data_IF_649176191789
#
_entry.id   IF_649176191789
#
_cell.length_a   1.000
_cell.length_b   1.000
_cell.length_c   1.000
_cell.angle_alpha   90.00
_cell.angle_beta   90.00
_cell.angle_gamma   90.00
#
_symmetry.space_group_name_H-M   'P 1'
#
loop_
_entity.id
_entity.type
_entity.pdbx_description
1 polymer ?
#
# COMPACT_ATOMS: atom_id res chain seq x y z
N UNK A 1 -36.82 -19.31 89.15
CA UNK A 1 -37.02 -17.61 88.97
C UNK A 1 -36.82 -17.71 87.50
N UNK A 2 -37.79 -17.15 86.35
CA UNK A 2 -37.97 -16.45 85.60
C UNK A 2 -37.13 -17.72 84.09
N UNK A 3 -37.37 -17.45 82.97
CA UNK A 3 -38.98 -17.07 81.74
C UNK A 3 -38.52 -18.16 80.64
N UNK A 4 -39.65 -18.82 80.32
CA UNK A 4 -40.27 -18.92 79.04
C UNK A 4 -39.75 -18.74 77.77
N UNK A 5 -39.59 -19.71 77.10
CA UNK A 5 -40.31 -19.43 75.39
C UNK A 5 -39.25 -20.92 74.21
N UNK A 6 -40.09 -21.64 73.94
CA UNK A 6 -41.16 -21.96 72.34
C UNK A 6 -39.80 -21.67 71.45
N UNK A 7 -39.85 -22.72 70.13
CA UNK A 7 -40.55 -24.03 69.68
C UNK A 7 -40.22 -24.43 68.71
N UNK A 8 -40.62 -24.98 68.28
CA UNK A 8 -40.67 -26.21 66.71
C UNK A 8 -39.43 -26.80 66.27
N UNK A 9 -40.05 -28.20 65.64
CA UNK A 9 -38.65 -29.08 64.49
C UNK A 9 -40.09 -29.15 63.79
N UNK A 10 -39.22 -29.00 62.34
CA UNK A 10 -39.75 -29.29 60.89
C UNK A 10 -38.68 -29.80 60.02
N UNK A 11 -39.04 -31.47 60.34
CA UNK A 11 -38.29 -31.70 58.92
C UNK A 11 -38.62 -31.14 57.20
N UNK A 12 -37.27 -31.58 56.37
CA UNK A 12 -37.68 -30.75 55.39
C UNK A 12 -37.46 -32.07 54.66
N UNK A 13 -38.39 -32.51 54.06
CA UNK A 13 -39.03 -33.63 52.68
C UNK A 13 -38.00 -33.06 51.46
N UNK A 14 -37.59 -33.73 50.89
CA UNK A 14 -36.27 -33.28 49.75
C UNK A 14 -37.68 -33.90 48.23
N UNK A 15 -37.97 -32.88 47.50
CA UNK A 15 -38.80 -33.00 46.79
C UNK A 15 -37.50 -32.78 45.39
N UNK A 16 -37.31 -34.08 44.69
CA UNK A 16 -36.49 -33.69 43.35
C UNK A 16 -37.46 -33.88 42.41
N UNK A 17 -37.11 -32.55 41.61
CA UNK A 17 -38.07 -32.10 40.43
C UNK A 17 -37.23 -32.37 39.10
N UNK A 18 -37.90 -33.51 38.65
CA UNK A 18 -37.07 -33.80 37.71
C UNK A 18 -37.65 -33.01 36.30
N UNK A 19 -36.96 -31.49 36.04
CA UNK A 19 -37.28 -30.74 34.83
C UNK A 19 -37.01 -32.42 33.72
N UNK A 20 -37.17 -32.36 32.73
CA UNK A 20 -37.13 -33.10 31.52
C UNK A 20 -37.52 -32.14 30.83
N UNK A 21 -36.82 -30.52 30.51
CA UNK A 21 -37.00 -30.07 29.43
C UNK A 21 -37.10 -30.32 27.86
N UNK A 22 -37.87 -30.59 26.86
CA UNK A 22 -37.92 -30.54 25.95
C UNK A 22 -37.16 -29.93 25.24
N UNK A 23 -35.86 -30.52 24.92
CA UNK A 23 -35.38 -29.79 23.51
C UNK A 23 -35.96 -29.69 22.39
N UNK A 24 -36.82 -28.82 22.44
CA UNK A 24 -37.39 -28.54 20.72
C UNK A 24 -35.93 -27.66 19.78
N UNK A 25 -35.60 -29.05 18.87
CA UNK A 25 -34.08 -28.49 18.13
C UNK A 25 -34.94 -27.41 16.89
N UNK A 26 -34.08 -26.16 17.67
CA UNK A 26 -34.21 -25.03 17.15
C UNK A 26 -33.19 -25.21 15.85
N UNK A 27 -34.33 -25.74 14.90
CA UNK A 27 -34.07 -25.69 13.00
C UNK A 27 -33.37 -24.57 13.33
N UNK A 28 -32.63 -24.38 12.58
CA UNK A 28 -31.73 -22.96 12.44
C UNK A 28 -32.39 -22.86 10.81
N UNK A 29 -33.06 -21.36 10.78
CA UNK A 29 -33.50 -21.02 9.74
C UNK A 29 -32.37 -20.81 8.44
N UNK A 30 -32.34 -21.16 7.29
CA UNK A 30 -31.53 -20.96 6.28
C UNK A 30 -31.88 -20.29 5.10
N UNK A 31 -30.95 -19.71 4.38
CA UNK A 31 -31.46 -18.77 3.34
C UNK A 31 -30.81 -19.19 2.39
N UNK A 32 -31.75 -19.32 0.83
CA UNK A 32 -30.67 -18.93 -0.01
C UNK A 32 -29.99 -17.18 -0.31
N UNK A 33 -28.49 -17.91 -0.81
CA UNK A 33 -28.25 -16.44 -0.90
C UNK A 33 -27.93 -16.40 -2.59
N UNK A 34 -28.37 -15.52 -3.41
CA UNK A 34 -28.05 -15.03 -4.75
C UNK A 34 -26.71 -13.57 -4.68
N UNK A 35 -25.75 -13.77 -5.06
CA UNK A 35 -24.96 -13.07 -5.61
C UNK A 35 -24.87 -12.36 -7.16
N UNK A 36 -24.63 -11.07 -7.53
CA UNK A 36 -24.30 -10.29 -8.38
C UNK A 36 -22.80 -9.67 -8.29
N UNK A 37 -21.78 -10.17 -9.97
CA UNK A 37 -20.71 -9.52 -9.17
C UNK A 37 -21.04 -8.07 -10.42
N UNK A 38 -20.20 -7.22 -9.67
CA UNK A 38 -20.20 -6.04 -10.86
C UNK A 38 -18.33 -5.75 -10.55
N UNK A 39 -17.84 -5.50 -12.05
CA UNK A 39 -16.81 -6.07 -12.29
C UNK A 39 -16.39 -4.49 -12.16
N UNK A 40 -15.28 -3.64 -11.81
CA UNK A 40 -14.33 -2.69 -12.13
C UNK A 40 -14.50 -1.74 -13.03
N UNK A 41 -14.14 -0.92 -13.07
CA UNK A 41 -14.21 0.08 -14.59
C UNK A 41 -12.98 -0.36 -15.81
N UNK A 42 -12.05 -0.72 -14.79
CA UNK A 42 -10.82 -0.80 -15.67
C UNK A 42 -10.82 -2.74 -16.36
N UNK A 43 -12.00 -3.30 -15.66
CA UNK A 43 -12.17 -4.56 -16.57
C UNK A 43 -13.78 -5.08 -16.39
N UNK A 44 -14.02 -4.50 -17.14
CA UNK A 44 -15.71 -4.72 -17.21
C UNK A 44 -15.76 -5.34 -18.78
N UNK A 45 -14.47 -5.68 -19.12
CA UNK A 45 -14.45 -6.46 -20.44
C UNK A 45 -13.54 -8.30 -20.14
N UNK A 46 -13.95 -8.46 -18.54
CA UNK A 46 -13.54 -9.57 -18.15
C UNK A 46 -14.65 -10.56 -18.05
N UNK A 47 -13.93 -12.01 -18.70
CA UNK A 47 -15.32 -12.94 -18.37
C UNK A 47 -14.42 -13.80 -17.12
N UNK A 48 -15.39 -13.75 -16.79
CA UNK A 48 -15.26 -14.19 -15.00
C UNK A 48 -15.24 -15.95 -14.66
N UNK A 49 -14.18 -16.46 -14.93
CA UNK A 49 -13.47 -17.83 -14.92
C UNK A 49 -15.06 -18.55 -13.58
N UNK A 50 -16.18 -18.82 -13.51
CA UNK A 50 -16.74 -18.93 -12.54
C UNK A 50 -15.91 -20.47 -11.86
N UNK A 51 -15.56 -21.53 -12.28
CA UNK A 51 -14.88 -22.38 -11.51
C UNK A 51 -13.53 -22.18 -10.75
N UNK A 52 -13.25 -20.78 -10.93
CA UNK A 52 -12.16 -20.38 -9.82
C UNK A 52 -12.79 -19.51 -9.00
N UNK A 53 -13.86 -19.48 -8.92
CA UNK A 53 -14.45 -18.09 -7.73
C UNK A 53 -14.61 -19.08 -6.45
N UNK A 54 -13.99 -18.82 -5.57
CA UNK A 54 -14.00 -18.53 -4.02
C UNK A 54 -14.51 -17.99 -3.23
N UNK A 55 -15.70 -18.33 -2.18
CA UNK A 55 -16.06 -17.10 -1.38
C UNK A 55 -16.24 -17.68 -0.11
N UNK A 56 -16.34 -16.89 0.58
CA UNK A 56 -16.13 -17.17 2.65
C UNK A 56 -17.20 -16.55 2.93
N UNK A 57 -18.28 -16.81 3.62
CA UNK A 57 -18.87 -15.91 4.85
C UNK A 57 -18.44 -16.16 6.01
N UNK A 58 -18.13 -15.42 7.11
CA UNK A 58 -17.72 -15.10 7.94
C UNK A 58 -18.90 -14.42 8.60
N UNK A 59 -19.69 -15.56 9.88
CA UNK A 59 -21.38 -15.13 10.52
C UNK A 59 -20.60 -14.20 11.62
N UNK A 60 -21.33 -13.27 11.29
CA UNK A 60 -20.67 -12.06 12.31
C UNK A 60 -20.51 -12.16 13.73
N UNK A 61 -21.74 -12.79 14.23
CA UNK A 61 -21.95 -13.64 16.02
C UNK A 61 -21.32 -14.50 16.08
N UNK A 62 -21.03 -15.71 15.42
CA UNK A 62 -20.36 -16.19 15.62
C UNK A 62 -19.17 -17.22 15.67
N UNK A 63 -18.47 -16.29 14.46
CA UNK A 63 -17.23 -16.31 13.84
C UNK A 63 -16.77 -17.54 12.94
N UNK A 64 -18.25 -17.96 12.66
CA UNK A 64 -18.12 -19.50 11.86
C UNK A 64 -18.27 -19.08 10.63
N UNK A 65 -17.33 -19.44 9.90
CA UNK A 65 -16.98 -19.68 8.29
C UNK A 65 -17.43 -20.47 7.71
N UNK A 66 -18.16 -20.31 6.34
CA UNK A 66 -18.38 -20.72 5.17
C UNK A 66 -17.78 -21.06 3.78
N UNK A 67 -17.75 -21.84 3.09
CA UNK A 67 -16.69 -21.57 2.25
C UNK A 67 -17.79 -22.14 0.84
N UNK A 68 -17.62 -21.70 -0.48
CA UNK A 68 -18.53 -21.93 -1.28
C UNK A 68 -16.96 -22.27 -2.56
N UNK A 69 -18.06 -22.95 -3.61
CA UNK A 69 -17.19 -22.95 -5.01
C UNK A 69 -18.23 -22.47 -5.51
N UNK A 70 -17.91 -21.55 -6.47
CA UNK A 70 -18.79 -20.99 -7.67
C UNK A 70 -20.06 -20.22 -6.75
N UNK A 71 -20.85 -19.43 -7.65
CA UNK A 71 -22.11 -18.82 -7.54
C UNK A 71 -23.46 -19.95 -6.98
N UNK A 72 -23.27 -20.95 -7.53
CA UNK A 72 -24.65 -21.90 -7.27
C UNK A 72 -24.61 -22.12 -6.13
N UNK A 73 -26.36 -22.42 -5.69
CA UNK A 73 -26.31 -22.78 -4.21
C UNK A 73 -25.99 -22.82 -2.77
N UNK A 74 -25.49 -21.43 -3.14
CA UNK A 74 -25.33 -20.44 -1.38
C UNK A 74 -26.34 -20.71 -0.65
N UNK A 75 -26.29 -21.54 0.69
CA UNK A 75 -27.53 -21.64 1.42
C UNK A 75 -26.85 -21.73 2.89
N UNK A 76 -27.01 -20.48 3.49
CA UNK A 76 -26.75 -20.02 5.09
C UNK A 76 -27.87 -20.15 6.12
N UNK A 77 -27.10 -19.86 7.40
CA UNK A 77 -28.15 -19.59 8.45
C UNK A 77 -28.46 -18.45 8.21
N UNK A 78 -29.70 -18.05 8.92
CA UNK A 78 -29.78 -16.06 8.60
C UNK A 78 -29.04 -15.78 9.92
N UNK A 79 -28.70 -14.62 9.44
CA UNK A 79 -27.81 -13.44 10.19
C UNK A 79 -27.07 -13.08 9.30
N UNK A 80 -26.22 -11.81 10.09
CA UNK A 80 -24.74 -10.98 9.08
C UNK A 80 -23.80 -11.65 8.97
N UNK A 81 -23.45 -11.27 8.06
CA UNK A 81 -21.99 -12.33 7.53
C UNK A 81 -21.29 -11.14 6.32
N UNK A 82 -19.89 -11.42 6.73
CA UNK A 82 -18.94 -10.77 6.37
C UNK A 82 -18.64 -11.76 4.79
N UNK A 83 -18.44 -11.26 3.66
CA UNK A 83 -18.16 -11.69 2.18
C UNK A 83 -16.55 -11.77 1.89
N UNK A 84 -15.82 -12.51 1.52
CA UNK A 84 -15.14 -12.22 0.91
C UNK A 84 -14.90 -13.09 -0.38
N UNK A 85 -14.61 -12.66 -1.28
CA UNK A 85 -14.55 -13.68 -2.81
C UNK A 85 -13.47 -13.28 -3.61
N UNK A 86 -12.95 -14.42 -3.78
CA UNK A 86 -11.45 -14.52 -5.18
C UNK A 86 -11.99 -15.03 -6.08
N UNK A 87 -11.65 -14.37 -7.48
CA UNK A 87 -12.51 -15.49 -8.38
C UNK A 87 -10.85 -14.85 -9.23
N UNK A 88 -11.38 -15.64 -10.95
CA UNK A 88 -10.30 -14.69 -12.06
C UNK A 88 -10.98 -15.00 -12.77
N UNK A 89 -10.38 -13.55 -13.48
CA UNK A 89 -11.41 -13.08 -14.81
C UNK A 89 -10.42 -13.38 -15.94
N UNK A 90 -10.88 -13.16 -17.73
CA UNK A 90 -9.88 -13.80 -18.46
C UNK A 90 -10.53 -12.66 -19.69
N UNK A 91 -9.71 -11.98 -19.94
CA UNK A 91 -9.78 -10.79 -20.99
C UNK A 91 -9.27 -11.58 -22.52
N UNK A 92 -10.21 -10.53 -23.58
CA UNK A 92 -9.88 -11.10 -24.90
C UNK A 92 -8.26 -11.90 -25.29
N UNK A 93 -7.64 -11.00 -24.77
CA UNK A 93 -5.86 -11.61 -25.07
C UNK A 93 -5.59 -13.11 -24.20
N UNK A 94 -6.39 -13.49 -23.59
CA UNK A 94 -6.35 -14.73 -22.78
C UNK A 94 -5.27 -14.45 -21.54
N UNK A 95 -5.27 -13.01 -20.99
CA UNK A 95 -4.39 -12.73 -19.91
C UNK A 95 -5.27 -13.20 -18.73
N UNK A 96 -4.87 -13.79 -17.78
CA UNK A 96 -5.77 -14.00 -16.50
C UNK A 96 -5.53 -12.98 -15.91
N UNK A 97 -7.11 -12.58 -15.07
CA UNK A 97 -6.43 -11.24 -13.70
C UNK A 97 -7.64 -12.42 -12.21
N UNK A 98 -6.43 -11.57 -11.42
CA UNK A 98 -7.22 -12.08 -10.21
C UNK A 98 -8.22 -11.09 -9.72
N UNK A 99 -9.31 -11.67 -9.50
CA UNK A 99 -9.93 -10.43 -8.99
C UNK A 99 -10.83 -10.74 -7.39
N UNK A 100 -10.91 -9.78 -6.64
CA UNK A 100 -11.32 -9.58 -5.24
C UNK A 100 -12.40 -8.84 -5.11
N UNK A 101 -13.47 -9.23 -3.96
CA UNK A 101 -14.58 -8.56 -3.68
C UNK A 101 -14.88 -9.03 -1.44
N UNK A 102 -15.23 -7.89 -1.43
CA UNK A 102 -15.46 -7.60 0.13
C UNK A 102 -16.50 -6.80 0.23
N UNK A 103 -17.62 -7.64 1.29
CA UNK A 103 -18.98 -7.03 1.57
C UNK A 103 -19.03 -7.29 2.86
N UNK A 104 -19.12 -6.31 4.00
CA UNK A 104 -19.40 -6.45 5.44
C UNK A 104 -21.04 -6.62 6.02
N UNK A 105 -21.29 -7.57 6.95
CA UNK A 105 -22.49 -6.95 7.45
C UNK A 105 -24.08 -7.47 6.31
N UNK A 106 -23.55 -8.45 5.71
CA UNK A 106 -24.52 -8.72 4.56
C UNK A 106 -25.97 -9.20 5.96
N UNK A 107 -26.95 -8.92 5.56
CA UNK A 107 -28.07 -9.11 6.13
C UNK A 107 -28.66 -10.43 5.13
N UNK A 108 -28.69 -11.74 5.60
CA UNK A 108 -28.84 -12.99 5.16
C UNK A 108 -30.49 -13.28 6.16
N UNK A 109 -31.29 -13.21 4.74
CA UNK A 109 -32.77 -13.73 6.47
C UNK A 109 -33.89 -13.51 4.91
N UNK A 110 -34.90 -14.68 5.32
CA UNK A 110 -35.98 -14.94 4.38
C UNK A 110 -35.39 -15.89 3.71
N UNK A 111 -36.28 -16.19 2.42
CA UNK A 111 -36.12 -17.87 1.10
C UNK A 111 -35.13 -17.27 0.54
N UNK A 112 -34.39 -16.02 0.24
CA UNK A 112 -34.07 -15.34 -0.76
C UNK A 112 -33.14 -14.30 -0.23
N UNK A 113 -31.92 -14.70 -0.33
CA UNK A 113 -31.21 -12.55 -0.05
C UNK A 113 -30.32 -12.41 -1.74
N UNK A 114 -30.27 -11.02 -2.00
CA UNK A 114 -29.97 -10.63 -3.08
C UNK A 114 -28.97 -9.48 -2.44
N UNK A 115 -27.81 -9.88 -2.88
CA UNK A 115 -27.11 -9.08 -2.83
C UNK A 115 -26.00 -8.85 -4.11
N UNK A 116 -25.11 -7.15 -4.26
CA UNK A 116 -24.21 -6.79 -4.94
C UNK A 116 -22.67 -6.62 -4.60
N UNK A 117 -21.76 -7.56 -5.71
CA UNK A 117 -20.42 -7.57 -4.89
C UNK A 117 -19.42 -6.89 -5.30
N UNK A 118 -19.21 -5.56 -5.18
CA UNK A 118 -18.32 -5.14 -6.10
C UNK A 118 -16.69 -5.63 -6.12
N UNK A 119 -16.36 -6.00 -7.45
CA UNK A 119 -14.98 -6.71 -7.59
C UNK A 119 -14.01 -5.51 -7.71
N UNK A 120 -12.72 -5.70 -7.62
CA UNK A 120 -11.86 -4.84 -7.80
C UNK A 120 -10.69 -6.14 -8.51
N UNK A 121 -9.63 -5.37 -9.23
CA UNK A 121 -8.64 -6.29 -9.45
C UNK A 121 -7.52 -6.22 -8.80
N UNK A 122 -6.68 -7.05 -8.86
CA UNK A 122 -5.29 -7.64 -7.48
C UNK A 122 -4.46 -8.25 -8.67
N UNK A 123 -3.05 -7.58 -7.81
CA UNK A 123 -1.84 -8.74 -7.29
C UNK A 123 -1.61 -9.80 -6.51
N UNK A 124 -1.27 -10.74 -6.24
CA UNK A 124 -1.33 -11.43 -5.19
C UNK A 124 0.35 -10.79 -4.52
N UNK A 125 -0.57 -9.61 -4.25
CA UNK A 125 0.76 -9.24 -3.07
C UNK A 125 0.88 -10.12 -2.01
N UNK A 126 2.68 -10.65 -1.54
CA UNK A 126 2.40 -10.91 -0.58
C UNK A 126 3.12 -10.17 0.34
N UNK A 127 3.47 -9.19 0.29
CA UNK A 127 4.36 -8.18 0.75
C UNK A 127 4.11 -6.58 1.06
N UNK A 128 4.92 -5.31 1.01
CA UNK A 128 4.53 -4.21 1.70
C UNK A 128 4.34 -3.45 0.61
N UNK A 129 3.05 -2.25 0.51
CA UNK A 129 3.07 -1.09 -0.79
C UNK A 129 3.12 -0.34 -0.41
N UNK A 130 3.47 1.19 -1.34
CA UNK A 130 3.64 2.12 -1.07
C UNK A 130 2.26 3.00 -0.57
N UNK A 131 2.05 3.24 0.56
CA UNK A 131 0.74 3.86 0.53
C UNK A 131 0.76 5.08 0.08
N UNK A 132 1.61 6.12 0.29
CA UNK A 132 2.15 7.73 0.04
C UNK A 132 3.05 7.86 -0.31
N UNK A 133 2.78 8.65 -1.34
CA UNK A 133 4.92 9.55 -1.60
C UNK A 133 4.11 11.26 -1.49
N UNK A 134 5.01 11.98 -1.01
CA UNK A 134 5.01 12.75 -0.72
C UNK A 134 6.18 13.88 -1.08
N UNK A 135 6.32 13.86 -2.39
CA UNK A 135 7.87 14.86 -3.42
C UNK A 135 7.66 16.13 -3.14
N UNK A 136 6.40 16.73 -3.32
CA UNK A 136 6.27 17.79 -3.85
C UNK A 136 7.03 18.92 -3.22
N UNK A 137 6.89 19.13 -2.10
CA UNK A 137 7.48 19.48 -0.94
C UNK A 137 6.09 20.96 -0.70
N UNK A 138 6.53 21.58 0.23
CA UNK A 138 5.30 22.67 1.16
C UNK A 138 5.98 24.31 0.37
N UNK A 139 5.04 24.74 0.52
CA UNK A 139 5.70 26.72 0.69
C UNK A 139 5.82 27.18 1.75
N UNK A 140 6.68 27.94 1.80
CA UNK A 140 6.70 29.17 3.18
C UNK A 140 5.22 29.76 2.87
N UNK A 141 5.00 30.60 3.91
CA UNK A 141 4.16 31.75 4.03
C UNK A 141 4.50 32.97 2.79
N UNK A 142 5.87 33.07 2.22
CA UNK A 142 6.27 33.93 1.14
C UNK A 142 6.12 33.38 0.30
N UNK A 143 5.27 32.19 0.03
CA UNK A 143 5.91 31.29 -1.63
C UNK A 143 7.05 31.21 -1.82
N UNK A 144 7.97 31.13 -1.16
CA UNK A 144 9.04 29.90 -1.60
C UNK A 144 9.56 28.40 -1.30
N UNK A 145 9.72 27.67 -1.77
CA UNK A 145 9.30 26.27 -1.83
C UNK A 145 10.48 25.77 -0.21
N UNK A 146 9.99 25.18 0.43
CA UNK A 146 10.95 24.88 2.09
C UNK A 146 11.01 22.66 1.42
N UNK A 147 12.41 22.72 1.55
CA UNK A 147 13.02 21.33 1.89
C UNK A 147 12.80 20.71 3.05
N UNK A 148 13.02 19.30 3.13
CA UNK A 148 13.24 18.87 4.09
C UNK A 148 11.64 17.85 4.66
N UNK A 149 10.33 18.26 4.23
CA UNK A 149 9.20 18.14 4.19
C UNK A 149 8.95 16.78 3.49
N UNK A 150 9.64 16.15 2.40
CA UNK A 150 9.05 15.02 1.91
C UNK A 150 9.15 13.66 2.58
N UNK A 151 8.49 12.73 2.14
CA UNK A 151 7.66 11.52 3.11
C UNK A 151 7.37 10.46 2.40
N UNK A 152 7.56 9.10 2.50
CA UNK A 152 7.38 7.90 1.89
C UNK A 152 6.30 6.85 3.13
N UNK A 153 4.91 6.76 2.94
CA UNK A 153 4.26 5.73 3.37
C UNK A 153 4.28 4.32 3.46
N UNK A 154 4.29 3.16 3.88
CA UNK A 154 4.79 1.96 3.58
C UNK A 154 3.83 1.15 4.19
N UNK A 155 2.75 0.30 3.35
CA UNK A 155 1.68 -0.57 4.68
C UNK A 155 2.27 -1.88 4.47
N UNK A 156 2.03 -2.90 5.43
CA UNK A 156 1.97 -4.21 5.50
C UNK A 156 0.38 -4.35 4.80
N UNK A 157 0.15 -4.60 3.45
CA UNK A 157 -0.88 -4.99 2.50
C UNK A 157 -1.41 -5.91 2.80
N UNK A 158 -0.42 -7.08 3.53
CA UNK A 158 -1.35 -8.30 3.79
C UNK A 158 -1.97 -8.82 5.34
N UNK A 159 -2.33 -10.19 5.69
CA UNK A 159 -3.06 -10.36 6.89
C UNK A 159 -2.17 -11.09 7.57
N UNK A 160 -0.86 -11.23 7.22
CA UNK A 160 0.09 -11.63 8.58
C UNK A 160 1.40 -10.50 8.62
N UNK A 161 2.25 -11.03 9.39
CA UNK A 161 2.79 -9.84 10.48
C UNK A 161 4.35 -10.19 9.09
N UNK A 162 4.80 -9.17 8.90
CA UNK A 162 5.87 -9.00 7.98
C UNK A 162 6.86 -7.98 8.66
N UNK A 163 8.38 -8.27 8.58
CA UNK A 163 9.53 -7.91 8.60
C UNK A 163 10.24 -6.81 7.90
N UNK A 164 10.15 -5.45 7.84
CA UNK A 164 10.81 -4.68 7.32
C UNK A 164 12.35 -4.48 6.76
N UNK A 165 13.12 -5.01 7.54
CA UNK A 165 14.53 -5.48 7.71
C UNK A 165 14.48 -5.66 5.71
N UNK A 166 15.92 -4.86 5.41
CA UNK A 166 16.35 -4.91 4.01
C UNK A 166 15.54 -4.34 3.03
N UNK A 167 13.77 -4.01 3.46
CA UNK A 167 12.98 -2.87 2.34
C UNK A 167 13.63 -1.64 2.27
N UNK A 168 14.25 -1.64 0.89
CA UNK A 168 14.67 0.03 0.64
C UNK A 168 13.75 0.70 -0.30
N UNK A 169 13.69 1.56 -0.45
CA UNK A 169 12.88 2.79 -1.35
C UNK A 169 14.25 3.40 -2.38
N UNK A 170 13.97 2.72 -3.12
CA UNK A 170 14.77 3.22 -4.81
C UNK A 170 14.00 4.31 -5.42
N UNK A 171 14.82 5.37 -5.99
CA UNK A 171 14.41 6.17 -6.63
C UNK A 171 15.14 6.00 -8.37
N UNK A 172 14.03 6.04 -9.26
CA UNK A 172 14.48 5.64 -11.28
C UNK A 172 15.57 6.70 -11.63
N UNK A 173 16.90 6.12 -12.07
CA UNK A 173 18.18 6.96 -12.63
C UNK A 173 17.61 7.65 -13.79
N UNK A 174 16.60 7.01 -14.51
CA UNK A 174 16.08 7.70 -15.47
C UNK A 174 14.90 9.01 -15.31
N UNK A 175 14.31 9.35 -16.18
CA UNK A 175 13.08 10.40 -16.07
C UNK A 175 11.78 10.06 -17.31
N UNK A 176 10.35 10.17 -16.46
CA UNK A 176 9.35 9.53 -17.36
C UNK A 176 9.30 10.53 -18.29
N UNK A 177 9.91 12.40 -18.48
CA UNK A 177 9.57 13.00 -19.14
C UNK A 177 10.70 13.09 -20.79
N UNK A 178 11.67 12.09 -20.49
CA UNK A 178 12.70 11.88 -21.52
C UNK A 178 13.26 10.62 -21.63
N UNK A 179 12.70 10.42 -22.83
CA UNK A 179 13.25 8.91 -23.95
C UNK A 179 14.48 9.07 -24.40
N UNK A 180 15.39 8.40 -24.14
CA UNK A 180 16.37 7.61 -25.02
C UNK A 180 16.34 6.13 -25.25
N UNK A 181 17.13 5.96 -27.03
CA UNK A 181 17.47 4.53 -26.81
C UNK A 181 18.53 3.67 -26.28
N UNK A 182 18.05 3.76 -24.48
CA UNK A 182 19.33 3.72 -24.34
C UNK A 182 19.57 2.36 -24.17
N UNK A 183 20.98 1.62 -24.32
CA UNK A 183 21.66 0.14 -24.72
C UNK A 183 22.09 -0.45 -24.09
N UNK A 184 22.17 -1.47 -22.85
CA UNK A 184 21.19 -2.60 -23.44
C UNK A 184 19.78 -1.82 -22.58
N UNK A 185 18.80 -1.88 -23.15
CA UNK A 185 17.25 -1.36 -22.12
C UNK A 185 17.20 -2.77 -21.30
N UNK A 186 17.35 -2.27 -20.17
CA UNK A 186 17.53 -3.72 -18.99
C UNK A 186 15.64 -3.93 -18.37
N UNK A 187 14.89 -3.11 -18.59
CA UNK A 187 13.59 -2.94 -18.24
C UNK A 187 12.52 -3.81 -18.05
N UNK A 188 12.88 -5.42 -19.04
CA UNK A 188 11.88 -6.46 -18.56
C UNK A 188 12.77 -7.43 -17.07
N UNK A 189 14.39 -6.75 -16.81
CA UNK A 189 14.97 -7.51 -15.98
C UNK A 189 15.22 -6.81 -14.95
N UNK A 190 14.91 -5.48 -14.62
CA UNK A 190 15.78 -4.60 -13.91
C UNK A 190 15.29 -3.01 -13.95
N UNK A 191 14.84 -2.26 -12.96
CA UNK A 191 14.86 -1.08 -12.78
C UNK A 191 16.43 0.05 -12.92
N UNK A 192 16.63 0.93 -13.95
CA UNK A 192 18.04 1.78 -13.58
C UNK A 192 17.76 2.39 -12.27
N UNK A 193 18.53 2.59 -11.32
CA UNK A 193 18.28 3.42 -10.05
C UNK A 193 19.15 4.87 -9.59
N UNK A 194 18.87 5.61 -9.00
CA UNK A 194 19.63 6.84 -8.96
C UNK A 194 20.12 6.84 -6.96
N UNK A 195 18.81 6.39 -6.29
CA UNK A 195 19.07 6.32 -5.26
C UNK A 195 18.81 5.06 -4.32
N UNK A 196 18.80 4.39 -2.95
CA UNK A 196 18.48 3.35 -2.36
C UNK A 196 18.94 3.77 -0.96
N UNK A 197 18.00 3.72 -0.18
CA UNK A 197 18.00 3.97 1.02
C UNK A 197 17.32 2.71 1.91
N UNK A 198 18.04 2.29 2.63
CA UNK A 198 17.63 0.74 3.23
C UNK A 198 17.15 0.71 4.78
N UNK A 199 16.21 0.01 5.10
CA UNK A 199 15.54 -0.36 6.67
C UNK A 199 16.52 -0.93 7.06
N UNK A 200 17.45 -0.96 8.30
CA UNK A 200 18.64 -1.76 8.71
C UNK A 200 17.95 -2.81 9.71
N UNK A 201 18.59 -3.75 9.88
CA UNK A 201 18.29 -5.04 10.48
C UNK A 201 19.02 -6.43 10.32
N UNK A 202 18.32 -7.75 10.93
CA UNK A 202 18.59 -8.75 10.77
C UNK A 202 17.80 -9.92 10.22
N UNK A 203 16.82 -8.73 9.74
CA UNK A 203 15.76 -10.14 9.52
C UNK A 203 14.49 -9.94 10.41
N UNK A 204 14.33 -9.81 11.38
CA UNK A 204 13.60 -10.00 12.53
C UNK A 204 13.42 -8.29 13.70
N UNK A 205 13.83 -7.27 13.08
CA UNK A 205 14.14 -6.37 13.88
C UNK A 205 13.18 -4.95 13.80
N UNK A 206 12.76 -5.06 12.57
CA UNK A 206 11.28 -4.25 12.61
C UNK A 206 10.27 -4.84 11.46
N UNK A 207 9.64 -5.38 13.13
CA UNK A 207 7.94 -6.18 12.85
C UNK A 207 7.04 -5.40 12.45
N UNK A 208 6.00 -5.26 11.31
CA UNK A 208 5.08 -4.49 10.89
C UNK A 208 3.77 -5.45 10.85
N UNK A 209 2.99 -5.31 11.74
CA UNK A 209 1.58 -6.24 12.09
C UNK A 209 1.02 -5.96 10.23
N UNK A 210 -0.20 -6.94 10.16
CA UNK A 210 -1.32 -6.39 9.37
C UNK A 210 -1.79 -5.09 9.61
N UNK A 211 -2.22 -4.49 8.25
CA UNK A 211 -2.62 -3.02 7.73
C UNK A 211 -1.73 -2.16 9.23
N UNK A 212 -0.83 -2.03 9.82
CA UNK A 212 0.01 -1.23 9.89
C UNK A 212 0.97 -0.29 8.98
N UNK A 213 1.32 1.02 8.80
CA UNK A 213 1.81 1.55 7.99
C UNK A 213 3.59 2.12 8.84
N UNK A 214 4.24 1.89 8.09
CA UNK A 214 5.56 2.59 8.43
C UNK A 214 5.56 4.43 8.08
N UNK A 215 6.05 5.33 8.48
CA UNK A 215 6.44 6.36 7.85
C UNK A 215 8.11 6.73 7.96
N UNK A 216 8.34 7.18 6.74
CA UNK A 216 9.87 6.93 6.30
C UNK A 216 9.89 8.83 6.16
N UNK A 217 10.69 9.60 6.53
CA UNK A 217 10.70 10.78 6.34
C UNK A 217 12.10 11.67 5.86
N UNK A 218 12.05 12.96 5.13
CA UNK A 218 13.54 13.03 4.31
C UNK A 218 14.40 13.79 6.00
N UNK A 219 13.37 14.54 6.67
CA UNK A 219 14.04 14.98 8.28
C UNK A 219 12.59 14.72 8.83
N UNK A 220 13.20 14.15 9.64
CA UNK A 220 12.13 13.55 10.62
C UNK A 220 11.74 14.50 12.43
N UNK A 221 11.29 15.86 11.73
CA UNK A 221 10.89 16.62 12.76
C UNK A 221 9.94 17.46 12.77
N UNK A 222 9.70 18.58 13.71
CA UNK A 222 7.93 19.56 13.82
C UNK A 222 8.56 20.28 13.02
N UNK A 223 8.62 20.37 11.10
CA UNK A 223 8.53 21.32 10.26
C UNK A 223 7.70 22.75 10.59
N UNK A 224 6.72 22.66 11.66
CA UNK A 224 6.16 23.59 11.54
C UNK A 224 6.90 25.11 12.45
N UNK A 225 8.32 24.82 13.24
CA UNK A 225 9.29 25.49 14.21
C UNK A 225 9.77 26.59 12.84
N UNK A 226 10.11 25.66 11.32
CA UNK A 226 10.83 27.06 10.42
C UNK A 226 10.20 26.94 9.34
N UNK A 227 8.57 26.70 9.38
CA UNK A 227 7.74 27.01 8.66
C UNK A 227 6.62 26.60 9.06
N UNK A 228 5.85 27.39 9.10
CA UNK A 228 4.21 27.10 9.68
C UNK A 228 3.09 26.66 8.73
N UNK A 229 3.24 26.29 7.79
CA UNK A 229 2.71 25.80 6.32
C UNK A 229 3.48 24.13 6.48
N UNK A 230 4.48 23.44 7.11
CA UNK A 230 5.17 22.33 7.53
C UNK A 230 4.38 21.66 8.13
N UNK A 231 4.59 20.35 8.17
CA UNK A 231 3.98 19.14 8.97
C UNK A 231 4.91 18.94 9.89
N UNK A 232 4.54 17.77 10.95
CA UNK A 232 5.19 17.26 12.12
C UNK A 232 5.30 15.78 11.65
N UNK A 233 6.40 15.78 11.20
CA UNK A 233 7.50 14.73 10.81
C UNK A 233 8.27 13.71 12.03
N UNK A 234 8.11 14.59 13.24
CA UNK A 234 9.03 13.74 14.20
C UNK A 234 8.57 12.87 14.69
N UNK A 235 7.38 12.29 14.68
CA UNK A 235 6.92 10.44 14.80
C UNK A 235 7.34 9.62 13.69
N UNK A 236 8.22 10.12 12.47
CA UNK A 236 8.36 9.15 11.53
C UNK A 236 9.14 7.64 12.25
N UNK A 237 8.66 6.61 11.66
CA UNK A 237 9.45 5.51 11.71
C UNK A 237 10.71 5.35 11.88
N UNK A 238 11.23 5.86 10.40
CA UNK A 238 12.91 6.35 10.19
C UNK A 238 12.91 7.66 8.89
N UNK A 239 14.17 7.78 8.86
CA UNK A 239 14.50 8.99 8.12
C UNK A 239 15.61 8.45 7.24
N UNK A 240 15.82 9.56 6.16
CA UNK A 240 17.26 9.40 5.55
C UNK A 240 18.11 10.28 5.44
N UNK A 241 18.88 10.24 6.39
CA UNK A 241 19.81 11.44 6.92
C UNK A 241 21.32 11.16 6.15
N UNK A 242 21.83 11.96 5.66
CA UNK A 242 23.08 12.22 4.31
C UNK A 242 23.89 13.21 5.12
N UNK A 243 24.78 12.46 5.27
CA UNK A 243 26.21 12.97 5.93
C UNK A 243 27.07 13.78 5.09
N UNK A 244 26.43 15.24 4.49
CA UNK A 244 27.14 15.69 3.36
C UNK A 244 28.76 16.35 3.93
N UNK A 245 29.56 15.91 2.61
CA UNK A 245 31.03 16.77 3.21
C UNK A 245 31.28 18.26 2.70
N UNK A 246 29.63 18.90 2.53
CA UNK A 246 29.79 20.18 1.73
C UNK A 246 29.17 21.41 2.96
N UNK A 247 30.02 21.82 3.62
CA UNK A 247 29.23 22.18 5.03
C UNK A 247 28.31 23.49 4.56
N UNK A 248 28.11 23.77 3.08
CA UNK A 248 26.87 24.63 2.51
C UNK A 248 25.84 24.14 2.34
N UNK A 249 25.94 22.94 2.97
CA UNK A 249 24.81 21.94 2.09
C UNK A 249 24.85 20.53 3.17
N UNK A 250 24.20 21.14 4.52
CA UNK A 250 24.09 20.60 5.73
C UNK A 250 22.77 19.70 5.93
N UNK A 251 22.55 18.36 6.23
CA UNK A 251 21.69 17.79 7.04
C UNK A 251 21.08 17.75 8.02
N UNK A 252 19.79 17.71 8.23
CA UNK A 252 19.61 17.76 9.81
C UNK A 252 18.97 16.40 10.43
N UNK A 253 19.67 15.58 11.60
CA UNK A 253 19.72 14.29 12.16
C UNK A 253 18.80 14.83 13.58
N UNK A 254 17.38 13.94 13.30
CA UNK A 254 16.63 13.47 14.41
C UNK A 254 17.67 12.26 15.36
N UNK A 255 18.33 12.72 16.52
CA UNK A 255 18.79 12.00 17.11
C UNK A 255 18.31 10.40 17.46
N UNK A 256 16.38 11.02 17.69
CA UNK A 256 15.34 9.96 18.12
C UNK A 256 14.68 9.24 17.13
N UNK A 257 15.03 9.26 15.87
CA UNK A 257 14.48 8.58 14.49
C UNK A 257 15.97 7.97 13.92
N UNK A 258 15.02 6.53 14.37
CA UNK A 258 16.37 5.37 13.67
C UNK A 258 16.72 6.15 11.79
N UNK A 259 18.13 6.19 11.86
CA UNK A 259 18.15 6.43 10.13
C UNK A 259 18.33 5.36 9.18
N UNK A 260 17.97 5.44 7.74
CA UNK A 260 18.05 4.37 7.20
C UNK A 260 19.64 4.25 6.41
N UNK A 261 19.66 2.67 6.30
CA UNK A 261 21.27 2.76 5.49
C UNK A 261 21.01 2.76 3.93
N UNK A 262 22.43 4.18 3.76
CA UNK A 262 22.22 4.75 2.65
C UNK A 262 22.87 3.63 1.75
N UNK A 263 22.56 2.63 0.70
CA UNK A 263 23.49 2.10 -0.27
C UNK A 263 24.21 2.40 -0.73
N UNK A 264 23.37 3.59 -1.89
CA UNK A 264 23.64 4.46 -2.87
C UNK A 264 22.96 5.67 -3.07
N UNK A 265 23.68 6.20 -3.57
CA UNK A 265 22.79 7.85 -3.56
C UNK A 265 23.80 8.66 -4.81
N UNK A 266 23.00 9.02 -6.23
CA UNK A 266 23.89 9.87 -7.35
C UNK A 266 24.32 11.34 -6.82
N UNK A 267 23.87 11.16 -5.34
CA UNK A 267 24.89 12.76 -5.32
C UNK A 267 25.60 12.49 -3.25
N UNK A 268 26.50 13.06 -3.62
CA UNK A 268 27.46 13.29 -1.59
C UNK A 268 26.28 14.16 -1.07
N UNK A 269 25.74 14.74 -1.42
CA UNK A 269 25.08 15.66 -0.27
C UNK A 269 23.58 14.82 -0.11
N UNK A 270 22.47 16.10 -0.11
CA UNK A 270 21.22 15.27 0.44
C UNK A 270 20.43 14.83 -0.47
N UNK A 271 20.02 13.66 -0.38
CA UNK A 271 19.29 13.26 -1.52
C UNK A 271 17.92 13.81 -1.73
N UNK A 272 17.27 14.30 -2.45
CA UNK A 272 16.07 15.02 -2.43
C UNK A 272 15.06 14.39 -3.64
N UNK A 273 13.82 13.40 -3.06
CA UNK A 273 12.95 13.29 -4.34
C UNK A 273 12.69 14.03 -5.73
N UNK A 274 12.16 13.54 -6.73
CA UNK A 274 12.31 14.67 -7.55
C UNK A 274 10.72 15.00 -7.63
N UNK A 275 10.84 16.52 -7.17
CA UNK A 275 9.52 17.42 -6.73
C UNK A 275 8.80 17.65 -7.97
N UNK A 276 9.01 17.79 -9.01
CA UNK A 276 8.18 17.83 -10.12
C UNK A 276 7.25 16.32 -10.54
N UNK A 277 7.71 14.95 -9.59
CA UNK A 277 7.07 13.72 -10.07
C UNK A 277 7.72 13.06 -11.53
N UNK A 278 8.69 13.61 -12.12
CA UNK A 278 9.53 12.72 -13.02
C UNK A 278 9.71 11.25 -13.15
N UNK A 279 10.33 10.33 -11.84
CA UNK A 279 11.02 9.47 -11.36
C UNK A 279 9.83 8.49 -10.87
N UNK A 280 9.82 7.58 -11.06
CA UNK A 280 9.54 6.56 -10.23
C UNK A 280 10.09 5.93 -9.13
N UNK A 281 9.36 5.09 -8.42
CA UNK A 281 10.02 4.93 -6.65
C UNK A 281 8.99 3.36 -6.54
N UNK A 282 10.43 2.70 -5.88
CA UNK A 282 10.15 1.25 -5.67
C UNK A 282 10.23 1.03 -3.99
N UNK A 283 10.02 -0.52 -3.81
CA UNK A 283 10.09 -0.61 -2.43
C UNK A 283 10.83 -2.16 -2.85
N UNK A 284 12.00 -2.17 -2.07
CA UNK A 284 12.74 -3.22 -3.12
C UNK A 284 13.24 -4.11 -1.65
N UNK A 285 13.27 -5.67 -1.53
CA UNK A 285 13.50 -6.15 -0.98
C UNK A 285 15.51 -6.62 -0.83
N UNK A 286 16.53 -5.69 -0.95
CA UNK A 286 17.75 -6.07 -1.11
C UNK A 286 18.18 -7.34 -0.61
N UNK A 287 19.09 -8.05 -1.87
CA UNK A 287 19.08 -9.90 -0.97
C UNK A 287 20.52 -10.05 -1.07
N UNK A 288 21.18 -8.97 -1.09
CA UNK A 288 22.88 -9.17 -1.29
C UNK A 288 23.20 -8.06 0.13
N UNK A 289 24.53 -8.39 0.81
CA UNK A 289 24.93 -7.25 1.37
C UNK A 289 25.26 -5.67 0.54
N UNK A 290 25.83 -4.60 0.89
CA UNK A 290 26.09 -3.56 0.29
C UNK A 290 27.27 -3.30 -0.58
N UNK A 291 28.17 -4.14 0.16
CA UNK A 291 29.51 -4.17 -0.39
C UNK A 291 29.46 -5.46 -1.97
N UNK A 292 28.69 -6.08 -1.95
CA UNK A 292 28.40 -6.60 -2.83
C UNK A 292 27.20 -6.09 -3.93
N UNK A 293 26.73 -5.75 -3.37
CA UNK A 293 25.60 -4.88 -4.42
C UNK A 293 26.23 -3.51 -5.30
N UNK A 294 27.03 -3.13 -4.48
CA UNK A 294 28.20 -2.06 -5.26
C UNK A 294 29.04 -2.33 -6.29
N UNK A 295 29.25 -4.01 -6.19
CA UNK A 295 30.16 -4.53 -6.74
C UNK A 295 29.66 -4.82 -8.05
N UNK A 296 28.44 -5.63 -8.25
CA UNK A 296 27.91 -6.56 -8.98
C UNK A 296 26.86 -6.22 -9.78
N UNK A 297 25.96 -4.94 -9.48
CA UNK A 297 24.35 -4.43 -9.87
C UNK A 297 24.94 -2.95 -10.47
N UNK A 298 25.95 -3.37 -11.05
CA UNK A 298 25.96 -2.00 -12.14
C UNK A 298 25.54 -2.18 -13.40
N UNK A 299 25.02 -0.72 -14.08
CA UNK A 299 24.45 -0.73 -15.18
C UNK A 299 25.67 0.31 -15.90
N UNK A 300 25.87 -0.02 -17.11
CA UNK A 300 26.67 0.77 -17.90
C UNK A 300 25.79 0.60 -19.53
N UNK A 301 25.59 1.80 -19.50
CA UNK A 301 24.66 2.14 -21.18
C UNK A 301 25.00 3.32 -22.18
N UNK A 302 24.65 3.29 -23.32
CA UNK A 302 24.90 4.00 -23.94
C UNK A 302 23.73 4.51 -24.76
N UNK A 303 23.52 6.03 -25.45
CA UNK A 303 22.26 6.27 -25.81
C UNK A 303 22.67 7.30 -26.98
N UNK A 304 21.88 7.60 -27.41
CA UNK A 304 21.89 8.83 -28.72
C UNK A 304 21.17 10.34 -28.21
N UNK A 305 21.84 11.19 -28.33
CA UNK A 305 21.13 12.58 -27.57
C UNK A 305 20.56 12.95 -29.09
N UNK A 306 19.37 13.34 -29.51
CA UNK A 306 19.47 14.19 -30.83
C UNK A 306 18.98 15.81 -30.24
N UNK A 307 19.99 16.51 -30.88
CA UNK A 307 19.57 17.89 -30.28
C UNK A 307 19.57 18.67 -32.11
N UNK A 308 19.22 20.54 -31.70
CA UNK A 308 18.93 21.19 -33.26
C UNK A 308 20.27 20.95 -33.68
N UNK A 309 21.10 20.91 -32.56
CA UNK A 309 22.84 21.42 -33.14
C UNK A 309 23.27 19.76 -33.36
N UNK A 310 22.69 18.74 -33.32
CA UNK A 310 23.35 17.75 -33.40
C UNK A 310 22.87 16.36 -32.98
N UNK A 311 23.49 15.39 -33.68
CA UNK A 311 23.74 13.99 -32.98
C UNK A 311 24.58 13.66 -32.49
N UNK A 312 24.44 12.98 -30.84
CA UNK A 312 25.60 12.99 -29.94
C UNK A 312 25.59 11.64 -29.09
N UNK A 313 26.63 10.75 -29.10
CA UNK A 313 26.98 9.56 -28.88
C UNK A 313 27.18 9.77 -27.53
N UNK A 314 26.38 9.31 -26.11
CA UNK A 314 26.58 9.21 -25.04
C UNK A 314 26.39 8.15 -24.50
N UNK A 315 27.48 8.23 -22.89
CA UNK A 315 27.67 7.09 -22.74
C UNK A 315 27.34 7.08 -20.64
N UNK A 316 26.76 6.34 -20.15
CA UNK A 316 26.21 6.22 -18.76
C UNK A 316 26.68 5.28 -18.13
N UNK A 317 26.56 5.47 -16.10
CA UNK A 317 26.76 4.14 -15.52
C UNK A 317 26.13 5.22 -14.10
N UNK A 318 25.46 3.62 -13.54
CA UNK A 318 24.59 3.84 -12.04
C UNK A 318 24.38 2.32 -11.86
N UNK A 319 23.20 2.14 -11.17
CA UNK A 319 23.12 0.71 -10.63
C UNK A 319 21.75 0.60 -11.10
N UNK A 320 21.58 -0.60 -10.99
CA UNK A 320 20.20 -1.36 -11.30
C UNK A 320 19.91 -2.17 -9.99
N UNK A 321 18.22 -2.47 -9.74
CA UNK A 321 17.62 -3.64 -9.02
C UNK A 321 16.89 -4.31 -9.80
N UNK A 322 17.21 -5.75 -9.86
CA UNK A 322 16.07 -6.51 -10.16
C UNK A 322 15.21 -6.55 -10.10
N UNK A 323 13.84 -6.68 -11.06
CA UNK A 323 12.22 -6.77 -11.24
C UNK A 323 12.28 -7.86 -10.17
N UNK A 324 12.55 -8.97 -10.11
CA UNK A 324 12.44 -9.69 -9.01
C UNK A 324 12.36 -9.46 -7.16
N UNK A 325 12.91 -8.33 -6.87
CA UNK A 325 13.42 -8.03 -6.04
C UNK A 325 12.39 -6.92 -5.37
N UNK A 326 11.54 -6.12 -6.24
CA UNK A 326 10.30 -5.37 -5.66
C UNK A 326 8.94 -5.89 -5.32
N UNK A 327 9.09 -5.27 -4.38
CA UNK A 327 7.70 -5.32 -3.68
C UNK A 327 6.46 -4.75 -4.64
N UNK A 328 6.73 -3.48 -4.26
CA UNK A 328 6.56 -2.96 -5.34
C UNK A 328 6.38 -1.58 -5.72
N UNK A 329 6.29 -1.28 -7.38
CA UNK A 329 6.94 0.06 -7.54
C UNK A 329 5.87 1.14 -8.53
N UNK A 330 6.07 2.73 -7.92
CA UNK A 330 4.98 3.88 -8.65
C UNK A 330 5.64 4.25 -9.44
N UNK A 331 5.62 4.70 -10.87
CA UNK A 331 5.49 5.00 -11.84
C UNK A 331 5.16 7.11 -11.71
N UNK A 332 5.86 8.24 -11.61
CA UNK A 332 5.59 9.47 -11.57
C UNK A 332 5.34 9.80 -12.89
N UNK A 333 4.87 11.23 -13.49
CA UNK A 333 5.25 12.09 -14.05
C UNK A 333 4.66 13.12 -14.12
N UNK A 334 4.14 13.40 -15.23
CA UNK A 334 3.20 15.19 -15.60
C UNK A 334 2.76 14.67 -16.76
N UNK A 335 1.28 15.09 -16.77
CA UNK A 335 0.45 14.64 -18.46
C UNK A 335 1.17 15.27 -19.17
N UNK A 336 1.52 16.73 -19.52
CA UNK A 336 2.26 17.64 -20.06
C UNK A 336 3.70 17.03 -21.33
N UNK A 337 4.44 16.36 -20.50
CA UNK A 337 5.51 15.33 -20.86
C UNK A 337 6.05 13.96 -20.58
N UNK A 338 4.96 13.38 -20.22
CA UNK A 338 4.28 11.75 -20.05
C UNK A 338 5.03 11.25 -21.85
N UNK A 339 6.24 10.66 -21.60
CA UNK A 339 6.34 10.25 -22.98
C UNK A 339 6.87 8.24 -22.61
N UNK A 340 7.05 7.57 -21.93
CA UNK A 340 7.40 6.33 -21.63
C UNK A 340 7.30 5.80 -19.93
N UNK A 341 7.28 4.51 -19.53
CA UNK A 341 7.49 4.09 -18.43
C UNK A 341 8.88 3.37 -18.13
N UNK A 342 9.43 4.02 -16.62
CA UNK A 342 10.60 3.69 -16.64
C UNK A 342 10.91 2.10 -16.37
N UNK A 343 9.83 1.20 -15.72
CA UNK A 343 10.30 -0.03 -15.37
C UNK A 343 8.94 -0.67 -16.61
N UNK A 344 9.30 -2.46 -16.04
CA UNK A 344 7.99 -3.57 -17.03
C UNK A 344 6.46 -2.73 -16.49
N UNK A 345 6.21 -3.56 -17.71
CA UNK A 345 4.21 -3.26 -16.86
C UNK A 345 4.22 -3.81 -16.41
N UNK A 346 4.68 -5.15 -15.92
CA UNK A 346 4.27 -6.28 -14.78
C UNK A 346 4.90 -5.51 -13.10
N UNK A 347 5.80 -4.24 -13.31
CA UNK A 347 5.70 -3.63 -12.01
C UNK A 347 4.75 -2.51 -11.91
N UNK A 348 4.82 -1.90 -12.74
CA UNK A 348 3.84 -0.46 -12.92
C UNK A 348 3.69 -0.76 -14.39
N UNK A 349 1.91 -0.94 -15.08
CA UNK A 349 1.82 -0.54 -16.45
C UNK A 349 1.11 1.00 -16.37
N UNK A 350 1.25 1.57 -15.50
CA UNK A 350 0.17 2.64 -15.62
C UNK A 350 1.52 4.12 -14.57
N UNK A 351 0.34 5.34 -14.24
CA UNK A 351 1.45 6.11 -13.63
C UNK A 351 0.79 7.39 -13.20
N UNK A 352 1.41 8.07 -12.06
CA UNK A 352 0.39 8.99 -11.37
C UNK A 352 1.15 10.09 -11.32
N UNK A 353 0.83 11.24 -10.29
CA UNK A 353 1.26 12.48 -10.75
C UNK A 353 0.50 13.55 -9.30
N UNK A 354 1.59 14.60 -8.79
CA UNK A 354 0.87 15.38 -8.17
C UNK A 354 0.97 17.42 -9.18
N UNK A 355 0.82 17.25 -10.48
CA UNK A 355 0.97 18.21 -11.31
C UNK A 355 0.85 17.80 -12.69
N UNK A 356 0.27 19.27 -13.51
CA UNK A 356 -0.11 18.16 -15.43
C UNK A 356 1.05 19.34 -15.75
N UNK A 357 1.71 20.22 -15.26
CA UNK A 357 2.87 20.58 -16.32
C UNK A 357 4.04 20.48 -15.74
N UNK A 358 5.06 21.24 -16.69
CA UNK A 358 6.62 21.66 -15.57
C UNK A 358 6.52 22.78 -14.85
N UNK A 359 6.75 22.57 -14.00
CA UNK A 359 6.89 23.34 -12.78
C UNK A 359 5.40 24.17 -12.52
N UNK A 360 4.53 22.99 -12.46
CA UNK A 360 2.74 23.61 -11.97
C UNK A 360 3.10 24.24 -10.63
N UNK A 361 2.51 25.30 -10.36
CA UNK A 361 2.60 26.12 -9.09
C UNK A 361 1.35 25.46 -7.87
N UNK A 362 0.66 24.99 -8.67
CA UNK A 362 -0.32 24.00 -7.62
C UNK A 362 -0.07 22.51 -7.08
N UNK A 363 1.17 21.72 -7.90
CA UNK A 363 1.78 21.07 -7.27
C UNK A 363 2.11 21.01 -5.92
N UNK A 364 2.57 21.80 -4.87
CA UNK A 364 2.89 21.28 -3.55
C UNK A 364 1.91 21.35 -2.81
N UNK A 365 2.10 20.68 -1.56
CA UNK A 365 1.15 20.39 -1.04
C UNK A 365 0.32 19.49 -1.64
N UNK A 366 0.45 18.30 -2.31
CA UNK A 366 -0.06 17.32 -2.66
C UNK A 366 0.39 16.25 -2.76
N UNK A 367 0.46 14.92 -2.52
CA UNK A 367 0.69 13.57 -2.80
C UNK A 367 0.62 13.21 -3.87
N UNK A 368 0.77 11.30 -4.07
CA UNK A 368 0.20 10.66 -4.71
C UNK A 368 -0.68 9.82 -3.81
N UNK A 369 -1.75 9.02 -3.07
CA UNK A 369 -2.06 8.31 -2.37
C UNK A 369 -3.04 6.53 -2.35
N UNK A 370 -2.53 5.71 -2.43
CA UNK A 370 -3.13 4.78 -2.66
C UNK A 370 -4.42 4.73 -2.07
N UNK A 371 -5.26 4.18 -3.21
CA UNK A 371 -6.46 4.06 -2.81
C UNK A 371 -6.85 2.73 -2.18
N UNK A 372 -8.29 2.94 -0.98
CA UNK A 372 -8.76 1.58 -0.35
C UNK A 372 -9.57 0.65 -1.06
N UNK A 373 -8.79 -0.43 -1.74
CA UNK A 373 -9.98 -0.97 -1.67
C UNK A 373 -10.98 -1.38 -0.81
N UNK A 374 -10.93 -2.32 0.30
CA UNK A 374 -11.73 -2.37 1.16
C UNK A 374 -11.30 -1.95 2.77
N UNK A 375 -12.43 -1.76 3.70
CA UNK A 375 -11.69 -1.82 4.75
C UNK A 375 -12.24 -3.15 5.60
N UNK A 376 -11.38 -3.43 6.61
CA UNK A 376 -11.48 -5.35 6.81
C UNK A 376 -12.69 -4.75 8.29
N UNK A 377 -12.93 -5.87 9.10
CA UNK A 377 -14.10 -5.66 9.83
C UNK A 377 -13.50 -5.11 11.68
N UNK A 378 -11.99 -5.48 11.36
CA UNK A 378 -11.37 -4.96 12.72
C UNK A 378 -10.68 -3.40 12.40
N UNK A 379 -10.96 -3.00 11.11
CA UNK A 379 -10.95 -1.58 11.09
C UNK A 379 -9.64 -1.03 9.95
N UNK A 380 -8.81 -2.13 9.52
CA UNK A 380 -7.84 -2.24 8.77
C UNK A 380 -8.07 -1.76 7.31
N UNK A 381 -7.74 -1.14 6.93
CA UNK A 381 -7.85 -0.52 5.61
C UNK A 381 -6.70 -1.78 4.73
N UNK A 382 -7.40 -2.42 3.49
CA UNK A 382 -6.81 -2.94 2.63
C UNK A 382 -6.43 -2.23 1.34
N UNK A 383 -5.24 -2.22 0.89
CA UNK A 383 -5.17 -0.63 -0.37
C UNK A 383 -5.18 -1.42 -1.87
N UNK A 384 -5.68 -0.49 -2.94
CA UNK A 384 -5.58 -0.85 -4.43
C UNK A 384 -4.29 -1.36 -4.93
N UNK A 385 -3.81 -2.58 -5.26
CA UNK A 385 -2.98 -2.91 -6.03
C UNK A 385 -3.16 -3.80 -7.59
N UNK A 386 -3.32 -3.05 -8.22
CA UNK A 386 -2.92 -3.78 -9.84
C UNK A 386 -1.90 -3.43 -10.73
N UNK A 387 -0.60 -3.36 -10.16
CA UNK A 387 0.50 -2.68 -10.56
C UNK A 387 0.36 -2.05 -11.47
N UNK A 388 -0.34 -0.46 -11.73
CA UNK A 388 -1.42 -0.04 -12.35
C UNK A 388 -1.35 1.17 -12.01
N UNK A 389 -0.13 2.48 -11.67
CA UNK A 389 -0.57 4.08 -10.89
C UNK A 389 -2.04 4.33 -11.04
N UNK A 390 -2.00 4.42 -12.77
CA UNK A 390 -3.07 5.31 -12.84
C UNK A 390 -4.65 4.88 -12.29
N UNK A 391 -4.19 2.97 -11.71
CA UNK A 391 -5.76 2.85 -11.18
C UNK A 391 -6.03 2.92 -9.51
N UNK A 392 -4.15 2.77 -9.31
CA UNK A 392 -4.22 2.23 -7.76
C UNK A 392 -4.30 3.56 -7.05
N UNK A 393 -3.75 4.63 -7.72
CA UNK A 393 -3.84 5.96 -6.67
C UNK A 393 -5.00 7.09 -6.86
N UNK A 394 -5.15 7.61 -5.94
CA UNK A 394 -5.63 9.64 -5.97
C UNK A 394 -4.31 10.04 -6.39
N UNK A 395 -4.45 10.43 -7.37
CA UNK A 395 -3.62 12.10 -8.07
C UNK A 395 -4.08 13.05 -7.44
N UNK A 396 -2.71 13.92 -7.23
CA UNK A 396 -2.96 15.63 -6.81
C UNK A 396 -3.87 15.41 -5.19
N UNK A 397 -3.60 13.94 -4.53
CA UNK A 397 -3.88 13.97 -3.43
C UNK A 397 -3.72 14.70 -2.21
N UNK A 398 -4.54 15.03 -0.75
CA UNK A 398 -3.91 15.84 -0.11
C UNK A 398 -3.18 15.26 0.91
N UNK A 399 -2.01 15.37 1.13
CA UNK A 399 -0.89 14.48 1.86
C UNK A 399 -1.50 14.06 3.25
N UNK A 400 -1.59 13.08 3.95
CA UNK A 400 -2.01 12.26 4.92
C UNK A 400 -1.66 12.94 6.42
N UNK A 401 -0.08 13.63 5.92
CA UNK A 401 0.43 14.25 7.76
C UNK A 401 0.15 15.79 7.48
N UNK A 402 -1.07 16.56 6.69
CA UNK A 402 -1.16 17.45 6.74
C UNK A 402 -2.25 17.70 7.85
N UNK A 403 -2.38 18.61 8.66
CA UNK A 403 -3.32 19.05 9.72
C UNK A 403 -4.31 18.98 9.48
N UNK A 404 -5.30 18.43 9.95
CA UNK A 404 -7.00 18.57 9.21
C UNK A 404 -7.37 20.29 9.71
N UNK A 405 -8.00 20.48 8.97
CA UNK A 405 -8.53 21.91 9.00
C UNK A 405 -9.38 21.46 10.13
N UNK A 406 -9.11 22.91 11.04
CA UNK A 406 -10.03 23.12 12.24
C UNK A 406 -10.58 23.83 11.59
N UNK A 407 -11.70 23.66 11.45
CA UNK A 407 -13.42 24.74 11.12
C UNK A 407 -13.21 25.40 12.38
N UNK A 408 -12.77 26.86 11.74
CA UNK A 408 -12.77 27.63 12.89
C UNK A 408 -14.23 28.83 13.16
#
# INVERSE_FOLDING_TARGET
>A
MKVIQNIIIIAIVIAILSFAGCREKDTIQTTKVSLTLLLPDNAKDLNILEDSTRIEFKNVSTAKIFQFKGLGNIILPEGLYDCFLVSKGVCEENKIKTLKAYAQSLSIIGEISEHELKLFETTEVEGFVIEEIFFTGVLTPQGKQYYGCSYFKIKNNTDKLLYADSLAICESQFVSTTNWDYQPDIRSEAMSVCAIYMIPGNGKDVPVQPGETLLIADIAIDHRQANPNGYDLSGADFEWYDDSPNPRIQDIDNPLVPNLEKIYCYTLTIWVPHNRGFRSYGLAKIKVDKETYLRDYIYEYSYTMNLPQGTFPMTGKGYKVPNEWFEDVVNCSIESKYVWNLVDPSLDAGWTYCGKIDHDKTRYDKSVRRKIAYTTRDGHEVLLDTNNSTYDFEHEARPSMMPEETNK
#
